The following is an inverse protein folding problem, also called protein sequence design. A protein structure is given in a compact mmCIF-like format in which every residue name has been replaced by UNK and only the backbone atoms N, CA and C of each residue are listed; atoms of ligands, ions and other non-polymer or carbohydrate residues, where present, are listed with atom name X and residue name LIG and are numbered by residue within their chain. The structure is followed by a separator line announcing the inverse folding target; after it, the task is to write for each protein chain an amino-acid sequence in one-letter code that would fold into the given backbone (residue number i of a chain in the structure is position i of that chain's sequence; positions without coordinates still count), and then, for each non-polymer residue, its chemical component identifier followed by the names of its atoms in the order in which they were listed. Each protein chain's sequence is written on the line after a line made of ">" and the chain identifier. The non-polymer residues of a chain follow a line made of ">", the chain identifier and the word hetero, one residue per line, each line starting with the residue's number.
data_IF_641098718998
#
_entry.id   IF_641098718998
#
_cell.length_a   1.000
_cell.length_b   1.000
_cell.length_c   1.000
_cell.angle_alpha   90.00
_cell.angle_beta   90.00
_cell.angle_gamma   90.00
#
_symmetry.space_group_name_H-M   'P 1'
#
loop_
_entity.id
_entity.type
_entity.pdbx_description
1 polymer ?
#
# COMPACT_ATOMS: atom_id res chain seq x y z
N UNK A 1 3.31 15.05 22.30
CA UNK A 1 2.12 15.32 22.02
C UNK A 1 1.27 13.83 21.31
N UNK A 2 0.01 13.39 22.18
CA UNK A 2 -0.78 12.48 21.60
C UNK A 2 -1.72 12.82 20.68
N UNK A 3 -1.50 12.25 19.12
CA UNK A 3 -2.63 12.57 18.38
C UNK A 3 -3.93 11.72 18.58
N UNK A 4 -4.98 12.36 18.62
CA UNK A 4 -6.24 11.65 18.96
C UNK A 4 -6.47 11.16 17.68
N UNK A 5 -7.15 9.83 18.00
CA UNK A 5 -7.39 9.03 17.20
C UNK A 5 -9.13 9.41 16.87
N UNK A 6 -9.60 9.06 15.40
CA UNK A 6 -10.63 9.18 15.05
C UNK A 6 -11.58 8.13 15.66
N UNK A 7 -12.48 8.49 16.07
CA UNK A 7 -13.81 7.79 16.91
C UNK A 7 -14.78 7.21 15.81
N UNK A 8 -14.64 7.57 14.54
CA UNK A 8 -15.95 7.30 13.54
C UNK A 8 -15.60 7.65 12.14
N UNK A 9 -16.12 7.12 10.83
CA UNK A 9 -15.51 7.63 9.71
C UNK A 9 -16.86 8.40 8.92
N UNK A 10 -16.48 9.79 8.93
CA UNK A 10 -17.32 10.55 7.95
C UNK A 10 -18.58 10.82 9.48
N UNK A 11 -18.31 10.54 10.52
CA UNK A 11 -19.24 10.94 11.47
C UNK A 11 -20.60 9.79 11.43
N UNK A 12 -20.75 9.50 10.55
CA UNK A 12 -21.93 8.35 10.67
C UNK A 12 -21.37 6.97 10.52
N UNK A 13 -20.45 6.43 10.39
CA UNK A 13 -19.96 4.98 10.03
C UNK A 13 -19.14 4.81 11.41
N UNK A 14 -19.36 3.57 12.35
CA UNK A 14 -18.33 2.81 12.92
C UNK A 14 -17.40 3.01 12.08
N UNK A 15 -15.53 3.37 12.93
CA UNK A 15 -14.57 2.88 11.94
C UNK A 15 -14.33 2.03 11.72
N UNK A 16 -14.73 0.68 12.01
CA UNK A 16 -14.58 -0.45 11.14
C UNK A 16 -15.63 -0.67 10.36
N UNK A 17 -16.89 0.05 9.90
CA UNK A 17 -17.53 -0.20 8.84
C UNK A 17 -17.08 0.69 7.88
N UNK A 18 -16.09 1.74 8.48
CA UNK A 18 -15.56 2.80 7.00
C UNK A 18 -14.20 2.47 6.27
N UNK A 19 -13.93 1.74 7.10
CA UNK A 19 -12.18 1.20 7.16
C UNK A 19 -12.64 -0.44 6.05
N UNK A 20 -13.90 -1.20 6.37
CA UNK A 20 -14.15 -2.02 5.58
C UNK A 20 -14.91 -1.45 3.55
N UNK A 21 -15.52 -0.39 3.84
CA UNK A 21 -16.22 0.82 2.58
C UNK A 21 -14.97 0.95 2.15
N UNK A 22 -13.78 1.63 2.76
CA UNK A 22 -12.94 1.99 1.81
C UNK A 22 -11.78 0.68 1.57
N UNK A 23 -11.83 0.00 2.04
CA UNK A 23 -10.70 -1.36 1.30
C UNK A 23 -11.78 -2.08 0.20
N UNK A 24 -13.23 -2.26 0.14
CA UNK A 24 -13.86 -2.55 -1.30
C UNK A 24 -13.95 -1.41 -2.09
N UNK A 25 -14.10 -0.13 -1.49
CA UNK A 25 -14.02 0.84 -3.25
C UNK A 25 -12.44 0.90 -3.43
N UNK A 26 -11.22 0.94 -2.69
CA UNK A 26 -9.96 0.72 -2.83
C UNK A 26 -9.47 -0.36 -4.14
N UNK A 27 -10.09 -1.71 -3.72
CA UNK A 27 -9.85 -2.76 -4.35
C UNK A 27 -10.48 -2.84 -5.93
N UNK A 28 -11.48 -1.79 -5.57
CA UNK A 28 -12.22 -2.02 -7.16
C UNK A 28 -11.74 -1.01 -7.78
N UNK A 29 -11.29 -0.05 -7.31
CA UNK A 29 -10.15 1.25 -7.69
C UNK A 29 -9.12 0.85 -8.40
N UNK A 30 -8.33 -0.20 -7.68
CA UNK A 30 -7.40 -0.64 -8.13
C UNK A 30 -6.91 -1.76 -9.08
N UNK A 31 -8.24 -2.30 -8.89
CA UNK A 31 -8.27 -3.23 -10.15
C UNK A 31 -8.96 -2.39 -11.41
N UNK A 32 -10.00 -1.71 -11.05
CA UNK A 32 -10.14 -1.33 -12.42
C UNK A 32 -9.29 -0.02 -13.43
N UNK A 33 -8.00 0.54 -12.78
CA UNK A 33 -6.66 0.80 -12.68
C UNK A 33 -6.09 -0.10 -13.27
N UNK A 34 -5.81 -1.38 -12.96
CA UNK A 34 -5.01 -2.56 -13.49
C UNK A 34 -5.85 -2.54 -14.82
N UNK A 35 -6.93 -2.66 -15.19
CA UNK A 35 -7.33 -2.83 -16.57
C UNK A 35 -7.08 -1.81 -17.41
N UNK A 36 -7.11 -0.77 -17.32
CA UNK A 36 -6.71 0.29 -17.56
C UNK A 36 -5.15 0.49 -17.93
N UNK A 37 -4.61 0.37 -17.18
CA UNK A 37 -2.75 -0.17 -17.05
C UNK A 37 -2.37 -1.06 -18.48
N UNK A 38 -2.94 -2.16 -18.08
CA UNK A 38 -2.80 -3.51 -19.05
C UNK A 38 -3.28 -2.50 -20.80
N UNK A 39 -4.49 -1.89 -20.49
CA UNK A 39 -5.43 -1.78 -22.13
C UNK A 39 -4.07 -0.43 -22.59
N UNK A 40 -3.32 0.60 -21.43
CA UNK A 40 -2.78 1.29 -21.99
C UNK A 40 -1.43 0.47 -22.61
N UNK A 41 -0.96 -0.52 -22.04
CA UNK A 41 -0.02 -1.00 -22.80
C UNK A 41 0.06 -1.63 -23.74
N UNK A 42 -1.35 -2.33 -23.90
CA UNK A 42 -0.99 -3.19 -24.89
C UNK A 42 -1.16 -2.11 -26.40
N UNK A 43 -1.85 -1.16 -26.18
CA UNK A 43 -1.60 0.23 -27.08
C UNK A 43 -0.18 0.99 -27.45
N UNK A 44 0.71 1.02 -26.23
CA UNK A 44 1.56 1.71 -26.18
C UNK A 44 2.52 0.67 -26.86
N UNK A 45 3.17 -0.75 -26.62
CA UNK A 45 3.27 -1.55 -27.34
C UNK A 45 2.94 -1.69 -29.03
N UNK A 46 1.98 -1.50 -29.25
CA UNK A 46 1.60 -1.35 -30.84
C UNK A 46 2.04 -0.06 -31.54
N UNK A 47 2.13 1.03 -30.99
CA UNK A 47 2.51 2.12 -31.20
C UNK A 47 4.30 1.90 -31.58
N UNK A 48 4.81 1.42 -29.91
CA UNK A 48 6.09 0.81 -29.83
C UNK A 48 6.82 0.54 -31.04
N UNK A 49 6.08 -0.90 -31.58
CA UNK A 49 6.66 -1.28 -32.51
C UNK A 49 6.04 -0.96 -34.07
N UNK A 50 5.36 -0.28 -34.26
CA UNK A 50 5.25 0.57 -35.52
C UNK A 50 6.05 1.68 -35.84
N UNK A 51 6.39 2.45 -34.33
CA UNK A 51 7.84 2.97 -34.76
C UNK A 51 8.92 2.80 -34.76
N UNK A 52 9.53 1.54 -34.43
CA UNK A 52 10.68 0.89 -34.39
C UNK A 52 10.64 0.64 -35.76
N UNK A 53 9.43 -0.12 -36.22
CA UNK A 53 9.91 -0.31 -37.53
C UNK A 53 9.79 0.32 -38.80
N UNK A 54 8.90 1.80 -38.20
CA UNK A 54 9.15 2.89 -39.41
C UNK A 54 10.67 3.60 -39.01
N UNK A 55 11.87 3.47 -37.90
CA UNK A 55 12.74 4.18 -37.73
C UNK A 55 13.84 3.11 -38.60
N UNK A 56 13.64 1.70 -38.80
CA UNK A 56 14.35 0.73 -39.12
C UNK A 56 14.32 1.24 -40.61
N UNK A 57 12.79 1.67 -41.75
CA UNK A 57 12.79 1.29 -42.62
C UNK A 57 13.66 2.85 -42.91
N UNK A 58 13.53 3.82 -42.24
CA UNK A 58 14.06 5.05 -42.85
C UNK A 58 15.42 5.17 -43.11
N UNK A 59 16.06 4.51 -41.66
CA UNK A 59 17.77 4.06 -41.64
C UNK A 59 17.76 3.57 -42.74
N UNK A 60 17.10 2.18 -43.77
CA UNK A 60 17.50 1.41 -44.86
C UNK A 60 17.75 2.54 -45.96
N UNK A 61 16.47 3.17 -46.14
CA UNK A 61 16.29 4.34 -47.13
C UNK A 61 17.32 5.22 -47.48
N UNK A 62 18.33 5.91 -46.24
CA UNK A 62 18.97 7.12 -45.89
C UNK A 62 20.43 5.97 -46.18
N UNK A 63 20.81 4.73 -45.91
CA UNK A 63 21.55 3.99 -46.41
C UNK A 63 22.10 3.81 -47.98
N UNK A 64 21.00 3.78 -48.44
CA UNK A 64 20.80 3.81 -49.85
C UNK A 64 20.98 4.93 -50.43
N UNK A 65 20.35 5.91 -49.89
CA UNK A 65 20.72 6.97 -50.99
C UNK A 65 21.47 8.26 -50.19
N UNK A 66 22.93 8.55 -50.98
CA UNK A 66 24.18 8.68 -50.47
C UNK A 66 24.27 10.68 -50.74
N UNK A 67 23.40 10.83 -50.70
CA UNK A 67 23.32 12.47 -50.70
C UNK A 67 22.01 13.64 -50.73
N UNK A 68 21.66 13.56 -49.40
CA UNK A 68 20.35 14.41 -49.52
C UNK A 68 20.02 15.03 -47.67
N UNK A 69 19.63 16.32 -47.89
CA UNK A 69 19.18 16.79 -46.33
C UNK A 69 17.92 16.48 -45.27
N UNK A 70 17.92 15.10 -45.50
CA UNK A 70 17.25 14.17 -45.23
C UNK A 70 17.39 14.23 -43.28
N UNK A 71 18.04 14.21 -42.93
CA UNK A 71 18.86 14.38 -41.47
C UNK A 71 18.28 15.13 -40.08
N UNK A 72 17.04 15.55 -40.56
CA UNK A 72 15.96 16.09 -39.28
C UNK A 72 14.99 15.01 -39.60
N UNK A 73 14.50 14.02 -40.35
CA UNK A 73 13.96 13.27 -40.08
C UNK A 73 14.23 12.20 -39.34
N UNK A 74 15.73 11.56 -39.68
CA UNK A 74 16.20 10.64 -38.79
C UNK A 74 16.18 11.09 -37.15
N UNK A 75 16.78 12.57 -37.39
CA UNK A 75 16.94 12.59 -35.85
C UNK A 75 15.18 12.77 -35.25
N UNK A 76 14.23 12.95 -35.74
CA UNK A 76 12.60 12.96 -35.61
C UNK A 76 12.43 11.63 -35.00
N UNK A 77 12.96 11.30 -35.83
CA UNK A 77 12.11 9.45 -35.73
C UNK A 77 13.43 8.69 -34.30
N UNK A 78 14.14 9.08 -34.25
CA UNK A 78 15.29 8.09 -32.96
C UNK A 78 14.40 8.72 -31.50
N UNK A 79 14.23 10.41 -31.88
CA UNK A 79 13.56 10.40 -30.87
C UNK A 79 12.20 10.22 -30.42
N UNK A 80 11.11 10.30 -31.57
CA UNK A 80 10.24 9.54 -31.42
C UNK A 80 10.22 7.96 -31.11
N UNK A 81 11.45 7.08 -31.46
CA UNK A 81 10.86 5.88 -31.08
C UNK A 81 11.91 6.00 -29.29
N UNK A 82 12.71 6.72 -28.99
CA UNK A 82 13.15 6.99 -27.26
C UNK A 82 11.96 7.28 -26.86
N UNK A 83 11.34 8.09 -27.18
CA UNK A 83 9.81 8.74 -26.16
C UNK A 83 9.10 7.37 -26.01
N UNK A 84 8.57 6.46 -27.31
CA UNK A 84 7.96 5.48 -27.22
C UNK A 84 8.36 4.31 -26.27
N UNK A 85 9.52 4.29 -26.03
CA UNK A 85 10.33 3.68 -25.04
C UNK A 85 10.03 4.28 -23.61
N UNK A 86 10.04 4.93 -23.78
CA UNK A 86 10.11 5.82 -22.27
C UNK A 86 8.96 5.89 -21.65
N UNK A 87 7.92 6.03 -22.76
CA UNK A 87 6.33 5.70 -22.53
C UNK A 87 6.15 4.10 -22.07
N UNK A 88 6.70 3.08 -22.74
CA UNK A 88 6.34 2.21 -22.27
C UNK A 88 6.81 1.70 -20.72
N UNK A 89 8.58 1.86 -21.07
CA UNK A 89 9.22 1.89 -19.10
C UNK A 89 8.09 2.48 -18.02
N UNK A 90 7.44 3.38 -18.43
CA UNK A 90 6.40 4.55 -17.26
C UNK A 90 5.37 3.49 -17.05
N UNK A 91 4.49 2.77 -18.00
CA UNK A 91 3.32 2.26 -17.75
C UNK A 91 3.77 0.95 -17.41
N UNK A 92 4.95 -0.08 -18.16
CA UNK A 92 5.45 -1.25 -17.19
C UNK A 92 5.54 -0.76 -15.33
N UNK A 93 6.29 0.06 -15.15
CA UNK A 93 6.39 0.86 -13.72
C UNK A 93 5.13 1.34 -13.22
N UNK A 94 4.41 1.84 -13.55
CA UNK A 94 2.99 2.19 -13.24
C UNK A 94 2.27 0.99 -13.01
N UNK A 95 2.36 -0.11 -14.05
CA UNK A 95 1.45 -1.44 -13.50
C UNK A 95 1.71 -1.85 -12.19
N UNK A 96 3.41 -2.30 -12.15
CA UNK A 96 3.82 -2.86 -10.83
C UNK A 96 2.97 -2.22 -9.63
N UNK A 97 3.47 -0.96 -9.39
CA UNK A 97 2.95 -0.44 -8.31
C UNK A 97 1.33 -0.93 -8.10
N UNK A 98 0.53 -0.57 -9.24
CA UNK A 98 -0.71 -0.74 -9.31
C UNK A 98 -0.82 -2.13 -9.08
N UNK A 99 -0.32 -2.84 -9.03
CA UNK A 99 -0.29 -4.43 -8.32
C UNK A 99 0.13 -4.94 -6.98
N UNK A 100 0.93 -4.07 -6.73
CA UNK A 100 1.04 -3.54 -5.35
C UNK A 100 0.24 -3.32 -4.86
N UNK A 101 -0.49 -2.18 -5.09
CA UNK A 101 -1.32 -1.58 -4.18
C UNK A 101 -2.84 -2.08 -3.89
N UNK A 102 -3.34 -3.13 -5.45
CA UNK A 102 -4.17 -4.59 -5.23
C UNK A 102 -4.02 -5.11 -4.67
N UNK A 103 -3.16 -5.94 -4.27
CA UNK A 103 -2.14 -7.18 -3.52
C UNK A 103 -2.77 -6.36 -1.69
N UNK A 104 -1.73 -5.26 -1.73
CA UNK A 104 -2.24 -4.39 -0.64
C UNK A 104 -3.90 -4.18 -0.39
N UNK A 105 -4.60 -4.02 -0.79
CA UNK A 105 -5.94 -3.69 -0.86
C UNK A 105 -6.60 -4.89 -0.56
N UNK A 106 -6.40 -6.05 -0.81
CA UNK A 106 -6.79 -7.75 -0.72
C UNK A 106 -6.80 -8.01 0.85
N UNK A 107 -5.02 -7.37 0.89
CA UNK A 107 -4.61 -7.51 2.60
C UNK A 107 -5.59 -7.00 3.62
N UNK A 108 -5.61 -5.58 3.21
CA UNK A 108 -6.31 -4.81 4.30
C UNK A 108 -8.03 -4.86 4.25
N UNK A 109 -8.82 -5.53 3.00
CA UNK A 109 -10.24 -6.23 2.95
C UNK A 109 -9.78 -7.00 4.22
N UNK A 110 -9.17 -8.11 4.23
CA UNK A 110 -8.95 -9.71 4.58
C UNK A 110 -8.45 -9.21 6.18
N UNK A 111 -7.49 -7.98 6.66
CA UNK A 111 -6.92 -8.19 7.68
C UNK A 111 -8.51 -7.01 8.63
N UNK A 112 -9.31 -6.44 7.40
CA UNK A 112 -10.18 -5.48 8.28
C UNK A 112 -11.55 -6.62 8.62
N UNK A 113 -12.09 -7.11 7.95
CA UNK A 113 -12.34 -8.47 8.46
C UNK A 113 -12.40 -9.63 9.26
N UNK A 114 -11.02 -9.99 9.58
CA UNK A 114 -11.03 -10.80 10.80
C UNK A 114 -10.21 -10.13 11.86
N UNK A 115 -10.54 -8.86 11.60
CA UNK A 115 -9.47 -7.50 12.88
C UNK A 115 -8.37 -7.72 13.06
N UNK A 116 -7.66 -8.27 12.04
CA UNK A 116 -6.32 -8.28 12.22
C UNK A 116 -5.13 -7.70 11.44
N UNK A 117 -4.58 -6.57 12.41
CA UNK A 117 -3.97 -5.25 12.48
C UNK A 117 -2.46 -5.84 11.30
N UNK A 118 -2.21 -7.02 11.94
CA UNK A 118 -1.18 -7.36 10.54
C UNK A 118 -0.70 -6.98 8.89
N UNK A 119 -2.29 -7.47 8.63
CA UNK A 119 -2.85 -7.53 7.33
C UNK A 119 -3.11 -5.99 6.79
N UNK A 120 -3.24 -5.14 7.36
CA UNK A 120 -3.28 -3.98 7.06
C UNK A 120 -2.86 -2.94 7.02
N UNK A 121 -1.49 -3.55 7.29
CA UNK A 121 0.24 -2.85 7.87
C UNK A 121 0.28 -2.49 6.08
N UNK A 122 0.46 -3.68 5.21
CA UNK A 122 1.22 -3.16 4.25
C UNK A 122 0.59 -2.24 3.30
N UNK A 123 -0.99 -2.38 3.11
CA UNK A 123 -1.55 -0.98 2.79
C UNK A 123 -1.23 0.54 3.07
N UNK A 124 -1.33 0.50 4.68
CA UNK A 124 -0.85 1.66 5.07
C UNK A 124 0.28 2.17 4.82
N UNK A 125 1.11 1.25 4.62
CA UNK A 125 2.60 1.34 4.08
C UNK A 125 2.54 2.32 2.60
N UNK A 126 2.07 1.77 1.96
CA UNK A 126 1.83 1.84 0.11
C UNK A 126 0.96 2.94 -0.05
N UNK A 127 -0.05 3.56 0.78
CA UNK A 127 -0.59 4.63 1.05
C UNK A 127 -0.02 5.98 1.43
N UNK A 128 0.81 5.61 2.57
CA UNK A 128 1.81 6.29 2.90
C UNK A 128 2.98 7.11 1.82
N UNK A 129 3.56 6.22 1.26
CA UNK A 129 4.10 6.26 0.07
C UNK A 129 3.65 6.68 -1.07
N UNK A 130 2.83 6.62 -1.79
CA UNK A 130 1.51 7.58 -2.70
C UNK A 130 1.64 8.91 -1.87
N UNK A 131 1.80 9.11 -0.82
CA UNK A 131 0.72 10.55 0.03
C UNK A 131 2.17 11.75 -0.29
N UNK A 132 3.38 10.43 0.50
CA UNK A 132 4.66 11.47 0.09
C UNK A 132 5.27 11.25 -1.03
N UNK A 133 4.86 10.86 -2.07
CA UNK A 133 5.24 11.04 -3.57
C UNK A 133 4.11 12.13 -3.84
N UNK A 134 2.75 12.16 -3.97
CA UNK A 134 1.89 13.11 -4.01
C UNK A 134 2.02 14.70 -3.39
N UNK A 135 2.78 14.76 -2.43
CA UNK A 135 3.16 15.67 -1.62
C UNK A 135 4.37 16.42 -2.60
N UNK A 136 5.53 15.50 -2.85
CA UNK A 136 6.71 15.76 -3.55
C UNK A 136 6.45 16.29 -5.08
N UNK A 137 5.16 16.12 -5.54
CA UNK A 137 5.05 16.54 -6.76
C UNK A 137 4.44 17.57 -6.80
N UNK A 138 3.91 18.37 -5.51
CA UNK A 138 3.50 19.59 -5.46
C UNK A 138 4.79 20.50 -5.35
N UNK A 139 6.01 20.19 -5.17
CA UNK A 139 7.00 20.86 -4.64
C UNK A 139 8.30 20.66 -5.68
N UNK A 140 8.16 19.72 -6.29
CA UNK A 140 9.29 19.66 -7.47
C UNK A 140 8.27 20.28 -8.98
N UNK A 141 8.19 21.05 -8.56
CA UNK A 141 8.28 22.31 -9.79
C UNK A 141 9.63 22.56 -10.70
N UNK A 142 9.94 22.17 -12.40
CA UNK A 142 10.86 22.57 -12.88
C UNK A 142 11.94 21.10 -12.78
N UNK A 143 11.89 19.94 -12.84
CA UNK A 143 12.93 18.77 -13.27
C UNK A 143 12.00 18.35 -14.35
N UNK A 144 12.91 17.88 -15.69
CA UNK A 144 12.98 17.31 -16.92
C UNK A 144 12.76 15.70 -16.77
N UNK A 145 12.45 15.58 -15.29
CA UNK A 145 11.95 13.75 -15.06
C UNK A 145 10.58 13.23 -15.60
N UNK A 146 10.65 12.47 -16.51
CA UNK A 146 9.35 11.54 -17.45
C UNK A 146 9.04 11.50 -16.58
N UNK A 147 8.57 10.69 -14.63
CA UNK A 147 8.09 10.14 -13.74
C UNK A 147 7.32 11.60 -13.55
N UNK A 148 7.84 12.33 -13.05
CA UNK A 148 7.56 13.94 -12.38
C UNK A 148 6.44 14.63 -13.69
N UNK A 149 7.03 14.68 -14.67
CA UNK A 149 6.38 15.68 -15.90
C UNK A 149 5.41 14.98 -16.13
N UNK A 150 5.02 13.51 -15.69
CA UNK A 150 3.20 12.99 -16.34
C UNK A 150 2.78 13.16 -15.00
N UNK A 151 3.31 13.65 -13.68
CA UNK A 151 2.57 13.85 -12.86
C UNK A 151 2.57 15.83 -12.30
N UNK A 152 2.83 16.42 -13.25
CA UNK A 152 2.36 17.83 -13.46
C UNK A 152 3.03 18.64 -12.96
N UNK A 153 4.74 18.52 -13.49
CA UNK A 153 6.03 19.14 -13.50
C UNK A 153 5.34 20.62 -14.49
N UNK A 154 4.96 20.42 -15.10
CA UNK A 154 4.11 21.32 -16.14
C UNK A 154 3.04 22.42 -15.50
N UNK A 155 2.17 21.65 -14.28
CA UNK A 155 0.78 22.15 -13.86
C UNK A 155 0.85 23.39 -13.73
N UNK A 156 -0.44 23.80 -14.47
CA UNK A 156 -0.88 25.16 -14.26
C UNK A 156 -1.62 24.87 -12.78
N UNK A 157 -1.71 26.49 -11.92
CA UNK A 157 -1.83 26.04 -10.56
C UNK A 157 -3.50 26.04 -10.53
N UNK A 158 -4.27 25.33 -11.24
CA UNK A 158 -5.40 24.73 -11.37
C UNK A 158 -5.11 23.63 -10.88
N UNK A 159 -4.15 22.83 -11.68
CA UNK A 159 -3.74 21.07 -11.90
C UNK A 159 -3.48 20.69 -10.42
N UNK A 160 -2.16 21.96 -9.68
CA UNK A 160 -1.79 21.84 -8.55
C UNK A 160 -3.02 21.74 -7.20
N UNK A 161 -3.83 22.55 -7.39
CA UNK A 161 -4.51 22.89 -6.54
C UNK A 161 -5.68 21.31 -6.34
N UNK A 162 -5.93 21.11 -7.64
CA UNK A 162 -6.23 19.55 -7.87
C UNK A 162 -5.90 18.42 -7.40
N UNK A 163 -4.56 18.05 -7.64
CA UNK A 163 -3.29 17.10 -6.84
C UNK A 163 -3.49 17.06 -5.41
N UNK A 164 -3.18 18.91 -4.71
CA UNK A 164 -3.54 19.17 -3.15
C UNK A 164 -4.74 18.36 -2.68
N UNK A 165 -6.23 18.98 -3.08
CA UNK A 165 -7.40 18.59 -2.89
C UNK A 165 -7.08 16.65 -2.96
N UNK A 166 -7.23 15.75 -4.01
CA UNK A 166 -6.60 14.77 -4.20
C UNK A 166 -5.77 14.01 -2.76
N UNK A 167 -4.71 14.64 -2.81
CA UNK A 167 -3.95 14.51 -1.23
C UNK A 167 -4.36 14.69 -0.57
N UNK A 168 -5.49 15.59 0.28
CA UNK A 168 -5.67 15.88 1.03
C UNK A 168 -6.71 14.84 1.23
N UNK A 169 -7.73 14.26 0.54
CA UNK A 169 -8.48 13.31 0.82
C UNK A 169 -8.03 11.41 0.63
N UNK A 170 -6.84 11.31 0.08
CA UNK A 170 -6.14 10.55 0.62
C UNK A 170 -5.52 10.35 2.02
N UNK A 171 -4.73 11.18 2.39
CA UNK A 171 -4.38 11.61 3.34
C UNK A 171 -5.49 11.29 4.67
N UNK A 172 -6.56 11.88 4.32
CA UNK A 172 -7.96 11.57 5.50
C UNK A 172 -8.31 9.75 5.40
N UNK A 173 -8.28 9.17 4.44
CA UNK A 173 -9.20 7.84 4.13
C UNK A 173 -7.55 7.20 4.62
N UNK A 174 -6.70 7.41 4.61
CA UNK A 174 -4.90 6.71 5.24
C UNK A 174 -5.43 7.03 6.79
N UNK A 175 -5.85 8.05 7.26
CA UNK A 175 -6.13 8.27 8.82
C UNK A 175 -7.01 7.24 9.05
N UNK A 176 -8.19 7.45 8.25
CA UNK A 176 -9.28 6.48 9.30
C UNK A 176 -8.49 5.05 9.10
N UNK A 177 -7.81 4.41 8.48
CA UNK A 177 -7.42 3.57 7.97
C UNK A 177 -6.51 2.87 9.44
N UNK A 178 -5.35 4.03 9.71
CA UNK A 178 -4.77 4.19 10.66
C UNK A 178 -5.71 3.89 11.81
N UNK A 179 -6.33 5.06 12.23
CA UNK A 179 -7.12 5.39 13.26
C UNK A 179 -7.38 3.25 13.55
N UNK A 180 -8.29 3.11 13.11
CA UNK A 180 -8.21 1.19 13.27
C UNK A 180 -7.48 0.21 13.83
N UNK A 181 -6.45 0.41 12.70
CA UNK A 181 -5.05 -0.16 12.91
C UNK A 181 -4.58 -0.16 14.58
N UNK A 182 -4.59 1.21 14.95
CA UNK A 182 -4.02 1.73 16.24
C UNK A 182 -5.07 1.60 17.16
N UNK A 183 -6.49 1.45 17.23
CA UNK A 183 -7.24 0.91 17.84
C UNK A 183 -7.38 -0.71 18.48
N UNK A 184 -7.05 -1.33 17.05
CA UNK A 184 -6.48 -2.59 17.10
C UNK A 184 -5.15 -3.07 18.38
N UNK A 185 -4.77 -2.99 18.00
CA UNK A 185 -3.12 -2.57 18.75
C UNK A 185 -3.50 -1.87 20.37
N UNK A 186 -4.16 -1.41 20.68
CA UNK A 186 -4.30 -0.94 21.47
C UNK A 186 -5.46 -2.13 22.53
N UNK A 187 -6.23 -2.94 22.11
CA UNK A 187 -6.98 -3.82 22.69
C UNK A 187 -6.07 -4.93 22.66
N UNK A 188 -5.67 -5.57 21.59
CA UNK A 188 -4.37 -6.70 21.71
C UNK A 188 -3.86 -6.30 23.08
N UNK A 189 -3.26 -5.13 23.00
CA UNK A 189 -1.83 -5.39 24.50
C UNK A 189 -2.90 -5.18 25.39
N UNK A 190 -3.58 -4.33 25.97
CA UNK A 190 -4.92 -4.96 26.82
C UNK A 190 -5.01 -5.82 27.85
N UNK A 191 -5.22 -6.99 26.28
CA UNK A 191 -5.55 -8.62 26.27
C UNK A 191 -4.53 -9.37 26.64
N UNK A 192 -3.11 -8.56 26.52
CA UNK A 192 -2.06 -8.98 26.68
C UNK A 192 -1.64 -8.86 28.13
N UNK A 193 -2.17 -7.84 28.52
CA UNK A 193 -1.81 -7.39 29.64
C UNK A 193 -2.88 -7.98 30.83
N UNK A 194 -4.01 -8.07 30.51
CA UNK A 194 -5.26 -9.16 31.80
C UNK A 194 -4.49 -10.37 31.16
N UNK A 195 -4.43 -11.07 30.69
CA UNK A 195 -3.40 -12.25 30.13
C UNK A 195 -2.31 -12.63 31.05
N UNK A 196 -1.85 -11.43 31.45
CA UNK A 196 0.09 -12.07 31.75
C UNK A 196 -0.74 -11.74 33.44
N UNK A 197 -1.76 -10.92 33.65
CA UNK A 197 -1.86 -10.63 35.45
C UNK A 197 -2.78 -11.63 35.57
N UNK A 198 -3.92 -12.32 34.99
CA UNK A 198 -4.37 -13.93 35.44
C UNK A 198 -3.19 -14.89 35.42
N UNK A 199 -2.33 -14.84 34.63
CA UNK A 199 -1.46 -16.34 34.54
C UNK A 199 -0.51 -16.05 36.06
N UNK A 200 0.06 -14.58 36.14
CA UNK A 200 1.08 -14.33 37.19
C UNK A 200 -0.25 -14.51 38.53
N UNK A 201 -1.55 -14.23 39.01
CA UNK A 201 -2.22 -14.36 40.10
C UNK A 201 -2.24 -15.49 40.04
N UNK A 202 -2.59 -16.56 39.08
CA UNK A 202 -2.51 -18.00 39.29
C UNK A 202 -1.52 -18.97 39.52
N UNK A 203 -0.66 -18.19 39.26
CA UNK A 203 0.97 -18.93 39.65
C UNK A 203 1.00 -18.62 40.56
N UNK A 204 0.85 -17.38 41.27
CA UNK A 204 1.00 -17.16 43.01
C UNK A 204 0.08 -17.87 43.55
N UNK A 205 -0.86 -17.97 43.15
CA UNK A 205 -2.17 -18.68 44.22
C UNK A 205 -1.90 -20.20 44.17
N UNK A 206 -1.23 -21.18 43.16
CA UNK A 206 -0.85 -22.22 43.44
C UNK A 206 0.06 -22.56 43.78
N UNK A 207 1.11 -21.68 43.96
CA UNK A 207 2.79 -21.52 44.73
C UNK A 207 2.29 -21.16 46.23
N UNK A 208 1.24 -21.38 46.49
CA UNK A 208 0.94 -20.41 48.17
C UNK A 208 0.46 -22.07 48.66
N UNK A 209 0.31 -22.66 47.96
CA UNK A 209 -0.66 -23.74 48.70
C UNK A 209 0.02 -25.24 48.47
N UNK A 210 1.07 -25.21 48.33
CA UNK A 210 2.46 -26.57 48.75
C UNK A 210 3.37 -26.55 49.80
N UNK A 211 2.67 -26.24 50.66
CA UNK A 211 3.79 -25.85 52.06
C UNK A 211 3.77 -25.40 53.31
N UNK A 212 2.63 -26.15 53.69
CA UNK A 212 2.53 -27.06 55.16
C UNK A 212 1.60 -28.20 55.35
N UNK A 213 1.85 -29.30 54.92
CA UNK A 213 1.44 -30.28 55.64
C UNK A 213 2.18 -31.66 55.86
N UNK A 214 3.39 -31.87 56.24
CA UNK A 214 4.04 -33.56 56.41
C UNK A 214 4.13 -33.15 57.89
N UNK A 215 3.67 -33.45 59.41
CA UNK A 215 3.83 -33.96 60.63
C UNK A 215 3.28 -35.17 60.61
N UNK A 216 3.92 -36.08 60.23
CA UNK A 216 4.41 -37.35 61.05
C UNK A 216 2.86 -37.58 62.05
N UNK A 217 2.14 -38.47 61.42
CA UNK A 217 1.80 -39.78 62.37
C UNK A 217 2.52 -41.39 62.39
N UNK A 218 2.72 -41.72 62.99
CA UNK A 218 3.36 -43.38 63.00
C UNK A 218 3.10 -43.55 64.32
N UNK A 219 2.64 -44.56 64.31
CA UNK A 219 2.10 -45.13 66.04
C UNK A 219 0.69 -45.60 66.35
N UNK A 220 0.65 -47.50 66.38
CA UNK A 220 -0.46 -47.81 66.71
C UNK A 220 -1.23 -48.68 65.97
N UNK A 221 -0.60 -49.86 65.84
CA UNK A 221 -1.53 -50.86 66.29
C UNK A 221 -3.16 -51.49 65.58
N UNK A 222 -3.43 -52.20 64.86
CA UNK A 222 -4.59 -53.16 64.41
C UNK A 222 -4.57 -54.21 65.44
N UNK A 223 -6.28 -54.26 66.05
CA UNK A 223 -6.29 -55.64 66.53
C UNK A 223 -7.11 -56.51 66.17
N UNK A 224 -6.47 -57.45 65.65
CA UNK A 224 -7.13 -59.02 65.27
C UNK A 224 -7.71 -59.87 66.22
N UNK A 225 -8.67 -60.57 66.38
CA UNK A 225 -9.64 -61.06 67.20
C UNK A 225 -9.85 -61.97 66.20
N UNK A 226 -9.60 -63.16 67.13
CA UNK A 226 -9.29 -65.06 67.40
C UNK A 226 -8.08 -65.82 66.92
#
# INVERSE_FOLDING_TARGET
>A
MKMRLLQGCMHIFNLRQGTILIAITQLILSGFTMMLMVLALAHAKEIGELVARDTEDALEREAMEEISPKHMNTKRMDVAHHLATEVLYSLYSGLVITVIHFVSSILLLYGSLMNNRHFMAPWITVMMTEIVVGIMSLFLVQQDCPFIAILGGSADIGERLFVLFITIVNFYIWFVVYSTYKTLEGKNKGLTHEVYFFKKQNATANGSVVGENIKTQNGVSQPIDV
#
